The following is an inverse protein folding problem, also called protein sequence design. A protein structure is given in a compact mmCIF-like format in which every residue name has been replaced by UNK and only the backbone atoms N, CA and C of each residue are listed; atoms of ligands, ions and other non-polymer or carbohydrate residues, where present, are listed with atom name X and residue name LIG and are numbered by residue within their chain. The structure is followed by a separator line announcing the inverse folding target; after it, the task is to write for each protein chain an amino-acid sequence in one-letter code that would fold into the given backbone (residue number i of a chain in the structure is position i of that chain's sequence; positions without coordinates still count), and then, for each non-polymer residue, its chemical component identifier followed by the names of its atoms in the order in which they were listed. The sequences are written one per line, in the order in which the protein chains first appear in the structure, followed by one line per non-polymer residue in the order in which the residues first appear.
data_IF_712469858790
#
_entry.id   IF_712469858790
#
_cell.length_a   1.000
_cell.length_b   1.000
_cell.length_c   1.000
_cell.angle_alpha   90.00
_cell.angle_beta   90.00
_cell.angle_gamma   90.00
#
_symmetry.space_group_name_H-M   'P 1'
#
loop_
_entity.id
_entity.type
_entity.pdbx_description
1 polymer ?
#
# COMPACT_ATOMS: atom_id res chain seq x y z
N UNK A 1 -61.83 -36.96 58.29
CA UNK A 1 -62.07 -35.46 58.67
C UNK A 1 -59.92 -34.99 57.79
N UNK A 2 -60.72 -34.28 57.11
CA UNK A 2 -59.71 -33.32 56.57
C UNK A 2 -58.06 -33.80 55.76
N UNK A 3 -57.54 -33.37 54.62
CA UNK A 3 -58.06 -32.62 53.59
C UNK A 3 -57.22 -32.86 52.31
N UNK A 4 -57.54 -33.10 51.29
CA UNK A 4 -56.43 -32.75 50.06
C UNK A 4 -55.79 -31.67 49.70
N UNK A 5 -54.25 -31.71 49.63
CA UNK A 5 -53.69 -30.56 49.05
C UNK A 5 -53.00 -30.94 47.94
N UNK A 6 -54.03 -30.64 46.74
CA UNK A 6 -53.21 -30.01 45.15
C UNK A 6 -51.93 -29.60 44.93
N UNK A 7 -51.35 -30.43 44.28
CA UNK A 7 -50.76 -29.84 42.94
C UNK A 7 -50.29 -28.28 42.85
N UNK A 8 -49.21 -28.15 42.53
CA UNK A 8 -48.59 -26.71 41.98
C UNK A 8 -47.11 -27.47 41.23
N UNK A 9 -46.97 -27.60 40.06
CA UNK A 9 -45.93 -27.38 39.06
C UNK A 9 -45.59 -26.04 39.18
N UNK A 10 -44.80 -25.27 39.85
CA UNK A 10 -44.18 -24.20 39.48
C UNK A 10 -42.85 -23.98 38.77
N UNK A 11 -43.42 -23.68 37.38
CA UNK A 11 -41.96 -23.93 36.63
C UNK A 11 -40.66 -22.99 36.52
N UNK A 12 -39.76 -24.00 36.48
CA UNK A 12 -38.54 -23.18 36.02
C UNK A 12 -38.07 -22.91 34.73
N UNK A 13 -39.83 -22.25 33.96
CA UNK A 13 -39.75 -21.86 32.56
C UNK A 13 -39.31 -20.27 32.52
N UNK A 14 -39.38 -19.79 33.20
CA UNK A 14 -39.15 -17.72 33.47
C UNK A 14 -37.50 -17.42 33.05
N UNK A 15 -36.62 -18.12 34.08
CA UNK A 15 -35.38 -17.33 33.99
C UNK A 15 -34.44 -17.53 32.66
N UNK A 16 -34.51 -19.50 31.87
CA UNK A 16 -33.82 -19.36 31.11
C UNK A 16 -33.82 -18.29 29.85
N UNK A 17 -35.00 -18.19 29.68
CA UNK A 17 -35.59 -17.28 28.10
C UNK A 17 -35.10 -15.74 28.13
N UNK A 18 -35.00 -15.43 29.19
CA UNK A 18 -34.70 -13.60 29.40
C UNK A 18 -32.56 -13.67 29.29
N UNK A 19 -32.52 -14.78 29.90
CA UNK A 19 -30.88 -14.66 29.63
C UNK A 19 -30.69 -15.29 28.31
N UNK A 20 -31.20 -15.85 27.46
CA UNK A 20 -30.87 -16.44 26.66
C UNK A 20 -31.04 -15.49 25.18
N UNK A 21 -32.06 -14.35 25.33
CA UNK A 21 -31.75 -13.82 23.93
C UNK A 21 -31.01 -12.55 24.33
N UNK A 22 -30.82 -11.94 25.40
CA UNK A 22 -29.18 -11.51 25.69
C UNK A 22 -28.32 -11.86 24.68
N UNK A 23 -28.11 -13.56 25.37
CA UNK A 23 -26.76 -14.22 25.14
C UNK A 23 -26.77 -14.26 23.79
N UNK A 24 -27.64 -14.52 22.86
CA UNK A 24 -27.82 -14.57 21.57
C UNK A 24 -27.27 -13.79 20.69
N UNK A 25 -28.17 -12.42 21.32
CA UNK A 25 -27.34 -11.27 20.48
C UNK A 25 -26.27 -10.93 20.75
N UNK A 26 -25.34 -11.17 22.00
CA UNK A 26 -24.15 -11.41 21.89
C UNK A 26 -23.42 -11.75 20.99
N UNK A 27 -23.59 -12.92 20.81
CA UNK A 27 -23.18 -13.94 20.32
C UNK A 27 -23.37 -13.97 18.49
N UNK A 28 -24.12 -12.96 18.15
CA UNK A 28 -24.78 -12.99 16.58
C UNK A 28 -23.98 -11.72 16.44
N UNK A 29 -23.24 -10.79 17.31
CA UNK A 29 -22.69 -9.15 17.40
C UNK A 29 -21.47 -9.97 17.18
N UNK A 30 -20.81 -10.75 17.81
CA UNK A 30 -19.15 -11.86 17.93
C UNK A 30 -19.27 -11.95 16.75
N UNK A 31 -20.29 -12.82 16.22
CA UNK A 31 -19.92 -13.58 14.47
C UNK A 31 -19.92 -12.18 13.02
N UNK A 32 -20.62 -11.08 13.62
CA UNK A 32 -20.57 -10.12 12.96
C UNK A 32 -19.23 -9.67 12.69
N UNK A 33 -18.50 -9.38 13.67
CA UNK A 33 -17.53 -8.90 14.15
C UNK A 33 -16.03 -10.26 13.77
N UNK A 34 -16.36 -11.47 13.48
CA UNK A 34 -15.77 -12.10 12.77
C UNK A 34 -15.73 -12.51 11.49
N UNK A 35 -16.77 -11.49 10.78
CA UNK A 35 -17.23 -11.41 9.15
C UNK A 35 -16.97 -10.48 8.28
N UNK A 36 -15.61 -9.56 9.07
CA UNK A 36 -15.04 -8.98 8.27
C UNK A 36 -13.47 -9.51 7.88
N UNK A 37 -14.24 -10.34 6.96
CA UNK A 37 -12.52 -10.58 6.41
C UNK A 37 -11.81 -9.48 5.37
N UNK A 38 -10.80 -9.34 5.61
CA UNK A 38 -10.23 -8.24 5.70
C UNK A 38 -10.21 -8.11 4.21
N UNK A 39 -10.83 -7.26 3.19
CA UNK A 39 -10.36 -7.46 1.78
C UNK A 39 -9.17 -7.25 1.68
N UNK A 40 -8.44 -8.50 0.86
CA UNK A 40 -7.40 -8.80 0.70
C UNK A 40 -6.71 -7.26 -0.19
N UNK A 41 -5.46 -7.09 0.49
CA UNK A 41 -4.63 -5.64 0.02
C UNK A 41 -4.83 -6.34 -0.72
N UNK A 42 -4.80 -5.41 -2.08
CA UNK A 42 -4.62 -5.63 -3.85
C UNK A 42 -3.14 -5.25 -3.84
N UNK A 43 -2.18 -6.11 -3.32
CA UNK A 43 -0.97 -5.54 -3.39
C UNK A 43 -0.10 -5.49 -4.82
N UNK A 44 -0.50 -5.77 -5.57
CA UNK A 44 -0.33 -5.58 -7.07
C UNK A 44 -1.22 -6.60 -7.64
N UNK A 45 -2.47 -6.31 -8.13
CA UNK A 45 -2.93 -7.11 -9.59
C UNK A 45 -2.98 -6.60 -10.56
N UNK A 46 -1.70 -6.75 -10.90
CA UNK A 46 -1.53 -6.24 -12.54
C UNK A 46 -2.71 -6.65 -13.39
N UNK A 47 -3.73 -5.92 -13.96
CA UNK A 47 -4.49 -6.55 -15.31
C UNK A 47 -2.87 -7.03 -16.08
N UNK A 48 -3.69 -8.43 -16.69
CA UNK A 48 -2.56 -9.19 -17.28
C UNK A 48 -2.16 -8.56 -18.61
N UNK A 49 -1.06 -9.31 -19.43
CA UNK A 49 0.09 -8.61 -19.98
C UNK A 49 -0.47 -7.66 -20.86
N UNK A 50 -0.67 -6.26 -20.92
CA UNK A 50 -1.14 -5.79 -21.60
C UNK A 50 -0.17 -5.57 -23.02
N UNK A 51 -1.08 -5.39 -24.18
CA UNK A 51 -0.70 -4.67 -25.71
C UNK A 51 0.44 -3.40 -25.07
N UNK A 52 1.55 -3.42 -25.76
CA UNK A 52 2.55 -2.55 -25.58
C UNK A 52 2.11 -1.21 -25.56
N UNK A 53 1.29 -0.80 -27.11
CA UNK A 53 0.56 0.40 -27.15
C UNK A 53 -0.64 0.72 -26.38
N UNK A 54 -1.49 -0.23 -25.33
CA UNK A 54 -1.57 0.36 -24.22
C UNK A 54 -0.75 0.89 -22.88
N UNK A 55 -0.07 -0.12 -22.58
CA UNK A 55 1.16 0.19 -21.66
C UNK A 55 1.77 1.53 -22.06
N UNK A 56 2.60 2.41 -22.93
CA UNK A 56 3.01 3.58 -23.42
C UNK A 56 2.17 4.46 -22.87
N UNK A 57 0.52 4.22 -23.41
CA UNK A 57 -0.54 5.34 -23.51
C UNK A 57 -0.07 6.60 -21.86
N UNK A 58 -0.10 5.51 -20.92
CA UNK A 58 0.05 6.06 -19.48
C UNK A 58 1.86 6.84 -19.06
N UNK A 59 2.55 6.59 -20.54
CA UNK A 59 4.18 6.59 -20.06
C UNK A 59 4.42 7.78 -20.59
N UNK A 60 5.29 8.83 -19.43
CA UNK A 60 5.92 9.95 -20.28
C UNK A 60 7.49 9.51 -20.77
N UNK A 61 7.77 7.82 -20.74
CA UNK A 61 9.49 8.36 -21.13
C UNK A 61 9.50 6.30 -21.46
N UNK A 62 10.16 6.35 -22.64
CA UNK A 62 10.07 4.34 -22.71
C UNK A 62 11.45 4.22 -23.32
N UNK A 63 12.43 3.79 -23.04
CA UNK A 63 13.90 3.52 -22.85
C UNK A 63 14.59 2.98 -22.90
N UNK A 64 15.86 2.09 -23.26
CA UNK A 64 16.27 0.46 -23.14
C UNK A 64 17.87 1.51 -22.30
N UNK A 65 18.27 1.35 -21.36
CA UNK A 65 19.58 1.87 -20.61
C UNK A 65 19.83 0.37 -19.64
N UNK A 66 21.39 0.67 -19.46
CA UNK A 66 22.13 -0.22 -18.42
C UNK A 66 22.12 0.80 -17.29
N UNK A 67 21.78 -0.29 -16.06
CA UNK A 67 21.73 -0.11 -15.00
C UNK A 67 23.36 0.45 -14.41
N UNK A 68 23.46 1.70 -13.84
CA UNK A 68 25.30 1.81 -12.97
C UNK A 68 25.49 2.27 -11.92
N UNK A 69 23.71 2.48 -11.06
CA UNK A 69 23.54 2.27 -9.96
C UNK A 69 22.72 2.01 -8.95
N UNK A 70 22.54 1.45 -8.05
CA UNK A 70 21.23 1.52 -7.24
C UNK A 70 21.47 1.84 -5.48
N UNK A 71 20.62 2.54 -5.29
CA UNK A 71 20.75 3.17 -3.73
C UNK A 71 19.21 3.10 -3.37
N UNK A 72 19.61 2.06 -2.20
CA UNK A 72 18.63 1.82 -1.22
C UNK A 72 18.28 2.56 -0.36
N UNK A 73 16.98 2.90 -0.13
CA UNK A 73 16.50 3.54 0.86
C UNK A 73 17.25 4.19 2.29
N UNK A 74 17.12 5.08 2.86
CA UNK A 74 18.10 5.11 4.60
C UNK A 74 17.34 3.63 5.11
N UNK A 75 18.34 3.54 6.16
CA UNK A 75 18.03 2.67 7.18
C UNK A 75 17.61 3.36 8.31
N UNK A 76 15.80 3.42 8.38
CA UNK A 76 15.59 4.22 9.40
C UNK A 76 14.80 2.59 10.30
N UNK A 77 14.14 2.87 11.89
CA UNK A 77 13.86 2.42 12.89
C UNK A 77 12.50 1.62 12.52
N UNK A 78 11.56 2.35 11.41
CA UNK A 78 10.19 1.93 10.95
C UNK A 78 10.92 1.82 9.42
N UNK A 79 10.52 0.47 8.47
CA UNK A 79 10.84 0.82 7.31
C UNK A 79 9.93 0.32 6.38
N UNK A 80 9.32 1.17 5.78
CA UNK A 80 8.05 0.55 4.63
C UNK A 80 8.30 -0.18 3.58
N UNK A 81 7.83 -1.37 2.60
CA UNK A 81 8.22 -2.07 1.26
C UNK A 81 7.88 -0.91 0.33
N UNK A 82 7.07 -0.10 0.89
CA UNK A 82 7.20 1.34 -0.79
C UNK A 82 7.95 2.05 -0.58
N UNK A 83 9.00 2.24 0.36
CA UNK A 83 10.01 3.12 0.53
C UNK A 83 11.14 3.30 -0.82
N UNK A 84 11.26 4.28 -1.17
CA UNK A 84 11.64 4.60 -2.92
C UNK A 84 13.50 3.71 -2.82
N UNK A 85 13.54 3.17 -3.96
CA UNK A 85 15.04 2.67 -4.08
C UNK A 85 15.25 3.81 -5.36
N UNK A 86 16.31 4.36 -5.53
CA UNK A 86 16.60 5.28 -6.31
C UNK A 86 17.85 4.07 -7.14
N UNK A 87 17.29 4.34 -8.59
CA UNK A 87 18.43 3.32 -10.07
C UNK A 87 18.34 4.64 -10.61
N UNK A 88 20.12 4.38 -11.74
CA UNK A 88 20.75 5.73 -12.16
C UNK A 88 20.96 4.36 -13.11
N UNK A 89 20.46 4.70 -14.84
CA UNK A 89 20.52 4.04 -15.77
C UNK A 89 21.69 4.93 -16.93
N UNK A 90 22.23 4.28 -18.06
CA UNK A 90 22.69 4.91 -18.84
C UNK A 90 21.88 4.80 -19.98
N UNK A 91 21.23 5.50 -20.63
CA UNK A 91 20.29 5.01 -21.66
C UNK A 91 21.38 4.59 -23.18
N UNK A 92 20.71 4.03 -23.21
CA UNK A 92 21.67 3.56 -24.87
C UNK A 92 20.24 3.73 -25.99
N UNK A 93 19.16 3.82 -25.77
CA UNK A 93 18.05 4.03 -26.26
C UNK A 93 16.68 4.59 -26.20
N UNK A 94 16.15 5.46 -26.95
CA UNK A 94 14.60 5.86 -26.31
C UNK A 94 13.50 5.82 -28.16
N UNK A 95 12.13 5.82 -27.28
CA UNK A 95 11.53 5.03 -28.17
C UNK A 95 10.02 6.72 -28.22
N UNK A 96 9.95 7.01 -26.22
CA UNK A 96 9.16 8.07 -26.25
C UNK A 96 10.07 8.51 -25.12
N UNK A 97 9.32 10.31 -25.31
CA UNK A 97 9.95 11.23 -24.16
C UNK A 97 11.06 11.92 -24.36
N UNK A 98 11.61 13.17 -24.02
CA UNK A 98 12.56 13.52 -23.20
C UNK A 98 13.55 12.93 -22.68
N UNK A 99 14.43 11.91 -23.33
CA UNK A 99 15.12 11.23 -22.10
C UNK A 99 16.97 11.87 -22.42
N UNK A 100 17.52 12.13 -21.35
CA UNK A 100 18.76 12.68 -21.54
C UNK A 100 19.82 10.96 -21.45
N UNK A 101 21.46 11.17 -21.72
CA UNK A 101 22.20 10.09 -21.57
C UNK A 101 22.02 9.26 -20.43
N UNK A 102 22.00 9.85 -19.04
CA UNK A 102 22.00 9.48 -18.21
C UNK A 102 20.28 9.86 -17.15
N UNK A 103 19.70 8.84 -16.64
CA UNK A 103 18.25 9.08 -16.39
C UNK A 103 18.59 8.61 -14.42
N UNK A 104 18.23 9.26 -13.66
CA UNK A 104 16.95 8.70 -12.54
C UNK A 104 15.96 8.08 -12.40
N UNK A 105 15.74 6.81 -12.25
CA UNK A 105 14.40 6.32 -11.61
C UNK A 105 14.24 5.59 -10.60
N UNK A 106 12.94 6.12 -9.68
CA UNK A 106 12.38 5.16 -8.18
C UNK A 106 11.62 4.16 -8.64
N UNK A 107 11.70 3.37 -8.04
CA UNK A 107 10.61 1.95 -7.67
C UNK A 107 10.37 1.81 -6.34
N UNK A 108 9.65 1.09 -5.87
CA UNK A 108 9.61 0.78 -4.43
C UNK A 108 10.32 -0.60 -4.33
N UNK A 109 10.84 -0.83 -2.94
CA UNK A 109 11.63 -1.24 -2.68
C UNK A 109 11.22 -3.03 -2.62
N UNK A 110 9.83 -3.23 -3.09
CA UNK A 110 9.34 -4.61 -2.72
C UNK A 110 8.05 -4.64 -3.67
N UNK A 111 7.95 -5.63 -4.48
CA UNK A 111 6.75 -6.51 -5.33
C UNK A 111 5.54 -6.26 -4.54
N UNK A 112 5.54 -6.50 -3.06
CA UNK A 112 4.49 -6.85 -2.28
C UNK A 112 3.91 -4.61 -2.44
N UNK A 113 4.50 -3.77 -2.54
CA UNK A 113 4.42 -2.53 -2.44
C UNK A 113 4.25 -2.26 -4.53
N UNK A 114 3.87 -3.11 -5.09
CA UNK A 114 4.48 -2.81 -6.85
C UNK A 114 5.91 -2.17 -7.18
N UNK A 115 6.52 -2.81 -6.51
CA UNK A 115 8.13 -2.06 -6.90
C UNK A 115 8.57 -3.04 -7.98
N UNK A 116 9.65 -2.59 -8.69
CA UNK A 116 10.28 -3.23 -9.90
C UNK A 116 11.29 -4.26 -9.07
N UNK A 117 11.89 -4.86 -8.51
CA UNK A 117 12.78 -5.60 -7.72
C UNK A 117 13.84 -6.64 -8.77
N UNK A 118 13.64 -6.40 -10.06
CA UNK A 118 14.78 -6.90 -10.65
C UNK A 118 15.79 -6.56 -11.18
N UNK A 119 16.37 -5.28 -10.80
CA UNK A 119 16.98 -4.25 -11.12
C UNK A 119 18.42 -4.84 -10.59
N UNK A 120 19.63 -5.18 -11.56
CA UNK A 120 20.77 -5.16 -11.09
C UNK A 120 22.02 -4.54 -11.46
N UNK A 121 22.70 -3.77 -10.88
CA UNK A 121 23.98 -3.05 -11.22
C UNK A 121 24.84 -4.16 -12.29
N UNK A 122 24.51 -3.02 -13.78
CA UNK A 122 25.27 -3.35 -15.20
C UNK A 122 24.53 -4.26 -15.59
N UNK A 123 23.09 -4.56 -15.59
CA UNK A 123 22.03 -5.30 -16.19
C UNK A 123 21.29 -4.49 -16.94
N UNK A 124 21.03 -4.87 -18.74
CA UNK A 124 19.96 -3.74 -19.62
C UNK A 124 18.67 -4.04 -19.56
N UNK A 125 18.25 -2.79 -19.19
CA UNK A 125 16.34 -3.06 -19.35
C UNK A 125 15.76 -2.19 -20.33
N UNK A 126 15.07 -2.72 -20.29
CA UNK A 126 13.55 -1.91 -21.22
C UNK A 126 12.87 -1.49 -20.43
N UNK A 127 12.69 -0.17 -20.34
CA UNK A 127 12.22 1.09 -18.91
C UNK A 127 10.96 1.59 -19.75
N UNK A 128 9.57 1.33 -18.65
CA UNK A 128 8.16 2.35 -19.32
C UNK A 128 8.18 3.10 -17.66
N UNK A 129 8.03 4.14 -18.07
CA UNK A 129 8.68 5.34 -16.97
C UNK A 129 7.30 6.24 -17.07
N UNK A 130 7.27 6.46 -15.98
CA UNK A 130 6.47 7.84 -15.60
C UNK A 130 6.83 9.01 -14.82
N UNK A 131 6.29 10.48 -15.11
CA UNK A 131 6.48 11.58 -14.42
C UNK A 131 7.15 12.62 -15.42
N UNK A 132 7.25 13.66 -15.09
CA UNK A 132 7.37 14.96 -15.76
C UNK A 132 8.90 15.62 -15.13
N UNK A 133 9.77 15.05 -14.62
CA UNK A 133 11.01 15.78 -14.30
C UNK A 133 11.87 14.01 -13.33
N UNK A 134 12.78 14.16 -13.48
CA UNK A 134 13.80 13.42 -12.96
C UNK A 134 13.28 13.26 -11.19
N UNK A 135 13.69 12.05 -10.30
CA UNK A 135 13.70 10.52 -10.45
C UNK A 135 12.18 10.71 -11.10
N UNK A 136 12.36 9.65 -12.53
CA UNK A 136 11.02 9.04 -13.01
C UNK A 136 10.79 8.05 -12.21
N UNK A 137 9.42 7.76 -12.42
CA UNK A 137 8.83 6.81 -11.55
C UNK A 137 8.20 5.10 -12.39
N UNK A 138 8.47 3.59 -11.85
CA UNK A 138 8.59 3.17 -12.67
C UNK A 138 8.38 1.63 -11.54
N UNK A 139 7.54 0.67 -11.89
CA UNK A 139 6.94 -0.53 -10.89
C UNK A 139 6.80 -1.25 -11.57
N UNK A 140 6.19 -2.66 -11.23
CA UNK A 140 5.88 -4.03 -11.24
C UNK A 140 4.95 -4.08 -12.47
N UNK A 141 3.88 -3.28 -12.76
CA UNK A 141 2.64 -3.34 -13.42
C UNK A 141 2.94 -2.68 -14.97
N UNK A 142 4.50 -1.57 -14.82
CA UNK A 142 4.39 -0.56 -15.68
C UNK A 142 5.11 -1.41 -17.09
N UNK A 143 5.48 -2.91 -16.83
CA UNK A 143 6.54 -2.92 -18.18
C UNK A 143 7.80 -2.84 -18.63
N UNK A 144 8.29 -2.91 -17.69
CA UNK A 144 9.75 -2.60 -17.20
C UNK A 144 10.63 -3.93 -17.07
N UNK A 145 11.12 -4.48 -17.88
CA UNK A 145 11.61 -5.74 -18.03
C UNK A 145 13.37 -5.67 -18.54
N UNK A 146 13.73 -7.09 -18.34
CA UNK A 146 15.42 -6.96 -19.26
C UNK A 146 15.14 -7.10 -20.97
N UNK A 147 16.72 -6.12 -21.46
CA UNK A 147 16.26 -6.05 -22.34
C UNK A 147 16.02 -7.52 -23.09
N UNK A 148 17.00 -8.60 -22.85
CA UNK A 148 16.95 -9.99 -23.14
C UNK A 148 15.46 -10.30 -23.26
N UNK A 149 14.46 -10.20 -22.52
CA UNK A 149 13.10 -10.56 -22.50
C UNK A 149 12.15 -9.78 -23.34
N UNK A 150 12.61 -8.86 -24.11
CA UNK A 150 12.40 -7.33 -24.61
C UNK A 150 12.20 -7.47 -26.24
N UNK A 151 12.34 -8.78 -26.80
CA UNK A 151 12.28 -8.75 -28.67
C UNK A 151 10.75 -8.87 -29.08
N UNK A 152 9.61 -8.73 -28.48
CA UNK A 152 8.87 -8.71 -28.85
C UNK A 152 8.25 -7.43 -28.90
N UNK A 153 8.69 -6.55 -27.92
CA UNK A 153 8.08 -4.89 -27.76
C UNK A 153 9.08 -4.59 -28.41
N UNK A 154 10.12 -4.86 -28.20
CA UNK A 154 11.72 -4.41 -28.96
C UNK A 154 11.01 -4.59 -30.76
N UNK A 155 10.26 -5.41 -31.16
CA UNK A 155 9.68 -5.26 -32.48
C UNK A 155 9.04 -4.37 -32.92
N UNK A 156 7.96 -4.18 -31.78
CA UNK A 156 6.66 -3.14 -31.91
C UNK A 156 7.33 -1.92 -31.73
N UNK A 157 8.22 -1.78 -30.98
CA UNK A 157 8.71 -0.12 -30.77
C UNK A 157 9.90 0.66 -32.23
N UNK A 158 10.25 -0.72 -32.90
CA UNK A 158 11.13 -0.42 -33.91
C UNK A 158 12.49 0.21 -33.74
N UNK A 159 13.01 1.26 -34.57
CA UNK A 159 14.63 1.69 -33.82
C UNK A 159 14.72 2.30 -32.89
N UNK A 160 13.74 3.10 -32.81
CA UNK A 160 14.21 4.43 -31.81
C UNK A 160 14.86 5.09 -31.81
N UNK A 161 15.39 6.26 -30.93
CA UNK A 161 16.53 7.31 -31.48
C UNK A 161 17.59 7.91 -30.27
N UNK A 162 18.47 8.36 -30.21
CA UNK A 162 19.44 8.82 -29.63
C UNK A 162 19.07 9.65 -28.07
N UNK A 163 19.46 9.24 -26.92
CA UNK A 163 19.21 10.16 -26.00
C UNK A 163 19.43 11.68 -25.78
N UNK A 164 18.65 12.72 -25.66
CA UNK A 164 18.68 13.71 -25.68
C UNK A 164 19.51 14.62 -24.48
N UNK A 165 21.08 14.85 -25.42
CA UNK A 165 22.28 15.54 -24.17
C UNK A 165 21.31 16.81 -24.00
N UNK A 166 21.41 16.85 -23.06
CA UNK A 166 21.11 18.22 -21.71
C UNK A 166 22.24 19.21 -22.69
N UNK A 167 21.72 20.09 -22.77
CA UNK A 167 22.73 21.18 -23.34
C UNK A 167 24.12 21.68 -22.91
N UNK A 168 25.37 21.34 -22.50
CA UNK A 168 25.79 21.99 -22.21
C UNK A 168 26.56 23.14 -21.92
N UNK A 169 25.98 23.81 -20.67
CA UNK A 169 25.96 25.02 -20.40
C UNK A 169 27.77 25.40 -19.95
N UNK A 170 28.95 26.00 -20.38
CA UNK A 170 30.07 26.29 -19.96
C UNK A 170 29.89 27.39 -18.99
N UNK A 171 31.13 26.71 -18.06
CA UNK A 171 31.40 27.42 -17.09
C UNK A 171 30.66 28.99 -16.68
N UNK A 172 30.67 29.28 -14.65
CA UNK A 172 30.87 30.61 -14.45
C UNK A 172 29.57 31.51 -13.89
N UNK A 173 29.44 31.99 -12.95
CA UNK A 173 29.65 31.91 -11.40
C UNK A 173 28.65 32.16 -10.65
N UNK A 174 28.71 31.63 -8.93
CA UNK A 174 27.95 31.40 -8.04
C UNK A 174 27.81 32.52 -7.68
N UNK A 175 26.39 33.45 -7.40
CA UNK A 175 26.42 34.58 -6.28
C UNK A 175 24.75 34.73 -5.43
N UNK A 176 24.66 35.16 -4.23
CA UNK A 176 23.92 34.41 -3.25
C UNK A 176 22.61 34.72 -2.98
N UNK A 177 21.96 33.84 -1.93
CA UNK A 177 21.42 33.77 -0.85
C UNK A 177 20.50 34.44 -1.21
N UNK A 178 18.83 33.73 -0.71
CA UNK A 178 17.80 34.15 0.21
C UNK A 178 17.22 33.23 0.67
N UNK A 179 17.23 33.46 2.32
CA UNK A 179 16.52 32.77 2.67
C UNK A 179 15.24 32.64 3.11
N UNK A 180 14.12 31.41 3.46
CA UNK A 180 12.58 31.88 4.22
C UNK A 180 11.79 30.41 3.76
N UNK A 181 11.61 30.37 5.13
CA UNK A 181 9.71 29.96 5.59
C UNK A 181 9.61 28.52 5.65
N UNK A 182 9.91 27.98 6.70
CA UNK A 182 8.85 26.44 7.29
C UNK A 182 7.87 27.13 7.50
N UNK A 183 6.75 26.35 7.07
CA UNK A 183 5.61 25.92 6.94
C UNK A 183 5.18 24.56 7.54
N UNK A 184 5.30 24.57 8.92
CA UNK A 184 4.60 23.06 9.34
C UNK A 184 3.30 22.79 9.49
N UNK A 185 3.18 21.89 9.12
CA UNK A 185 1.68 20.86 9.13
C UNK A 185 1.31 19.69 9.81
N UNK A 186 1.11 19.54 11.10
CA UNK A 186 0.58 18.96 11.46
C UNK A 186 -0.65 18.40 11.32
N UNK A 187 -0.42 17.30 10.24
CA UNK A 187 -2.03 16.83 9.97
C UNK A 187 -1.69 15.58 11.41
N UNK A 188 -2.52 15.48 12.60
CA UNK A 188 -3.22 15.12 13.35
C UNK A 188 -3.91 13.87 12.92
N UNK A 189 -3.52 12.98 11.94
CA UNK A 189 -4.57 11.77 12.00
C UNK A 189 -4.97 11.05 13.00
N UNK A 190 -5.73 11.05 13.67
CA UNK A 190 -6.21 10.72 14.91
C UNK A 190 -6.40 9.42 14.57
N UNK A 191 -5.66 8.50 15.38
CA UNK A 191 -5.28 6.78 15.25
C UNK A 191 -7.03 6.37 15.54
N UNK A 192 -8.01 5.71 14.48
CA UNK A 192 -9.30 5.37 14.30
C UNK A 192 -9.25 3.99 15.83
N UNK A 193 -7.94 3.58 16.40
CA UNK A 193 -8.12 2.37 16.95
C UNK A 193 -8.49 2.40 18.24
N UNK A 194 -8.94 4.04 19.43
CA UNK A 194 -8.85 4.26 20.72
C UNK A 194 -11.11 3.88 20.68
N UNK A 195 -11.62 3.49 19.54
CA UNK A 195 -13.43 3.14 19.15
C UNK A 195 -13.62 1.93 19.73
N UNK A 196 -12.79 1.02 19.18
CA UNK A 196 -12.56 -0.54 19.84
C UNK A 196 -12.79 -0.84 21.41
N UNK A 197 -11.49 0.32 21.59
CA UNK A 197 -11.16 0.05 22.94
C UNK A 197 -12.15 0.63 24.31
N UNK A 198 -12.78 1.54 23.80
CA UNK A 198 -13.69 2.07 24.75
C UNK A 198 -15.11 1.37 24.89
N UNK A 199 -15.42 1.39 23.27
CA UNK A 199 -16.60 -0.31 23.72
C UNK A 199 -16.28 -0.75 24.68
N UNK A 200 -15.27 -1.94 24.50
CA UNK A 200 -15.43 -2.60 25.16
C UNK A 200 -15.09 -2.49 26.80
N UNK A 201 -14.38 -1.96 26.88
CA UNK A 201 -14.36 -1.26 28.76
C UNK A 201 -15.55 -0.90 28.90
N UNK A 202 -16.45 -0.17 28.84
CA UNK A 202 -17.65 -0.03 28.91
C UNK A 202 -18.77 -1.26 28.85
N UNK A 203 -18.86 -1.96 28.32
CA UNK A 203 -19.50 -3.47 28.04
C UNK A 203 -18.65 -4.06 29.55
N UNK A 204 -17.69 -4.26 29.45
CA UNK A 204 -16.96 -5.10 30.53
C UNK A 204 -17.52 -4.40 31.92
N UNK A 205 -17.29 -3.33 32.25
CA UNK A 205 -17.75 -2.21 33.36
C UNK A 205 -19.62 -2.53 33.78
N UNK A 206 -20.29 -2.65 32.00
CA UNK A 206 -21.78 -2.72 32.70
C UNK A 206 -22.08 -4.01 33.12
N UNK A 207 -21.40 -5.19 32.44
CA UNK A 207 -21.31 -6.62 32.54
C UNK A 207 -21.27 -6.76 34.17
N UNK A 208 -20.07 -5.96 34.53
CA UNK A 208 -19.75 -6.29 36.09
C UNK A 208 -20.66 -5.57 37.09
N UNK A 209 -21.25 -4.43 36.87
CA UNK A 209 -22.31 -4.00 37.77
C UNK A 209 -23.46 -4.54 37.70
N UNK A 210 -23.96 -5.02 36.56
CA UNK A 210 -24.88 -6.21 36.20
C UNK A 210 -24.88 -7.36 37.27
N UNK A 211 -23.66 -7.77 37.41
CA UNK A 211 -23.53 -8.97 38.32
C UNK A 211 -23.21 -8.90 39.59
N UNK A 212 -22.87 -7.59 40.28
CA UNK A 212 -22.82 -7.14 41.44
C UNK A 212 -24.19 -6.67 41.57
N UNK A 213 -24.98 -5.87 41.25
CA UNK A 213 -26.61 -5.74 41.60
C UNK A 213 -27.31 -6.88 41.48
N UNK A 214 -27.03 -7.84 40.93
CA UNK A 214 -27.80 -9.27 41.04
C UNK A 214 -27.18 -9.84 42.29
N UNK A 215 -26.33 -10.13 42.47
CA UNK A 215 -25.46 -10.90 43.49
C UNK A 215 -26.15 -10.35 45.20
N UNK A 216 -26.65 -8.74 45.03
CA UNK A 216 -26.76 -8.01 45.94
C UNK A 216 -28.63 -7.68 46.42
N UNK A 217 -29.24 -8.66 45.57
CA UNK A 217 -30.71 -8.42 45.35
C UNK A 217 -31.05 -10.15 45.29
N UNK A 218 -29.95 -11.28 45.80
CA UNK A 218 -30.36 -12.69 45.96
C UNK A 218 -30.05 -12.29 47.54
#
# INVERSE_FOLDING_TARGET
MMMERSFQVRGARGWGRKLLIPLLAVVWMLVGLYSEKPDEALACSCIGPLPLSEAMTHKTAVFAGKVTDIVPPESKPVMSSAEPVLVTLEVSRVWKGQVPPEVQLTTAMSSASCGYDGFHVGGEFLVLAHGEEQPLQTGLCDGTQPLAAAEPELSELGAGYEPLAKPSVAEQPQGPTSEGAEGMNEGKSVSSYWIPAGITLVVLAGLLLFILNKKRSA
#
